data_IF_427747703383
#
_entry.id   IF_427747703383
#
_cell.length_a   1.000
_cell.length_b   1.000
_cell.length_c   1.000
_cell.angle_alpha   90.00
_cell.angle_beta   90.00
_cell.angle_gamma   90.00
#
_symmetry.space_group_name_H-M   'P 1'
#
loop_
_entity.id
_entity.type
_entity.pdbx_description
1 polymer ?
#
# COMPACT_ATOMS: atom_id res chain seq x y z
N UNK A 1 -25.73 22.16 8.55
CA UNK A 1 -24.96 21.68 8.87
C UNK A 1 -24.00 22.11 7.47
N UNK A 2 -22.88 21.76 8.05
CA UNK A 2 -21.72 21.52 6.86
C UNK A 2 -21.74 19.75 6.30
N UNK A 3 -21.49 20.51 5.09
CA UNK A 3 -21.54 18.59 4.02
C UNK A 3 -20.51 18.22 4.88
N UNK A 4 -20.70 16.69 5.35
CA UNK A 4 -19.87 15.75 5.63
C UNK A 4 -19.18 15.16 4.53
N UNK A 5 -17.65 15.45 4.41
CA UNK A 5 -16.75 15.12 3.43
C UNK A 5 -16.33 13.27 3.56
N UNK A 6 -16.72 12.63 2.33
CA UNK A 6 -16.52 11.35 2.94
C UNK A 6 -15.35 10.80 2.37
N UNK A 7 -14.57 10.43 2.88
CA UNK A 7 -13.25 9.63 2.59
C UNK A 7 -13.12 8.34 2.32
N UNK A 8 -12.97 7.61 0.91
CA UNK A 8 -12.56 6.34 0.88
C UNK A 8 -11.63 5.84 0.92
N UNK A 9 -11.04 4.68 1.79
CA UNK A 9 -10.27 4.44 2.11
C UNK A 9 -10.65 2.81 1.97
N UNK A 10 -9.52 2.38 0.52
CA UNK A 10 -9.18 1.53 0.06
C UNK A 10 -8.07 0.64 1.16
N UNK A 11 -7.51 -0.35 1.30
CA UNK A 11 -6.92 -1.13 2.11
C UNK A 11 -7.42 -1.33 3.99
N UNK A 12 -8.68 -0.38 3.86
CA UNK A 12 -8.58 -0.36 5.67
C UNK A 12 -8.36 -0.98 6.53
N UNK A 13 -8.76 -2.34 5.65
CA UNK A 13 -8.59 -3.64 7.14
C UNK A 13 -6.81 -3.83 7.13
N UNK A 14 -5.90 -3.21 6.48
CA UNK A 14 -4.55 -2.95 6.51
C UNK A 14 -3.83 -2.56 7.47
N UNK A 15 -2.65 -2.06 7.62
CA UNK A 15 -1.61 -1.51 8.05
C UNK A 15 -1.94 0.17 7.86
N UNK A 16 -1.56 0.11 6.67
CA UNK A 16 -2.18 1.92 6.24
C UNK A 16 -3.18 2.14 6.50
N UNK A 17 -4.28 1.61 5.16
CA UNK A 17 -5.61 1.98 5.41
C UNK A 17 -6.12 1.90 6.77
N UNK A 18 -6.22 1.33 7.58
CA UNK A 18 -6.47 0.94 8.83
C UNK A 18 -5.55 2.39 9.82
N UNK A 19 -4.71 2.18 9.68
CA UNK A 19 -4.53 3.56 10.56
C UNK A 19 -5.04 5.39 10.46
N UNK A 20 -5.10 5.38 9.01
CA UNK A 20 -5.68 6.42 8.32
C UNK A 20 -7.41 6.30 8.60
N UNK A 21 -8.31 5.36 8.27
CA UNK A 21 -9.56 5.53 9.10
C UNK A 21 -9.95 5.13 10.10
N UNK A 22 -8.79 4.85 11.42
CA UNK A 22 -8.69 5.09 12.59
C UNK A 22 -8.13 6.53 13.16
N UNK A 23 -7.69 7.05 12.08
CA UNK A 23 -7.27 8.84 12.97
C UNK A 23 -8.46 9.92 12.32
N UNK A 24 -8.91 9.41 11.64
CA UNK A 24 -10.46 10.17 10.84
C UNK A 24 -11.32 9.72 11.67
N UNK A 25 -11.61 8.19 11.99
CA UNK A 25 -12.59 8.43 13.04
C UNK A 25 -12.79 9.19 14.72
N UNK A 26 -11.41 9.07 14.96
CA UNK A 26 -11.07 9.78 16.39
C UNK A 26 -11.19 11.19 16.37
N UNK A 27 -11.07 11.85 15.08
CA UNK A 27 -11.70 13.25 14.72
C UNK A 27 -12.97 13.64 14.16
N UNK A 28 -14.01 13.32 15.29
CA UNK A 28 -15.19 13.95 14.39
C UNK A 28 -15.26 15.06 14.27
N UNK A 29 -14.51 16.35 14.43
CA UNK A 29 -14.76 17.89 14.39
C UNK A 29 -14.16 18.20 13.04
N UNK A 30 -13.45 17.58 12.83
CA UNK A 30 -12.58 17.33 11.06
C UNK A 30 -13.88 17.68 9.87
N UNK A 31 -15.15 17.71 10.00
CA UNK A 31 -15.98 16.82 9.35
C UNK A 31 -16.24 15.86 7.94
N UNK A 32 -15.20 14.56 8.35
CA UNK A 32 -14.59 13.64 7.41
C UNK A 32 -15.50 12.93 7.93
N UNK A 33 -15.93 11.83 7.19
CA UNK A 33 -16.63 10.57 7.19
C UNK A 33 -15.74 9.32 6.63
N UNK A 34 -15.13 8.12 7.28
CA UNK A 34 -14.64 7.28 6.54
C UNK A 34 -15.58 6.19 6.00
N UNK A 35 -15.54 5.93 4.66
CA UNK A 35 -15.85 4.58 3.62
C UNK A 35 -14.60 3.34 3.82
N UNK A 36 -15.02 2.73 4.56
CA UNK A 36 -13.63 1.59 4.78
C UNK A 36 -14.06 0.48 3.61
N UNK A 37 -13.08 0.55 2.58
CA UNK A 37 -13.15 -0.89 1.54
C UNK A 37 -12.54 -1.77 1.86
N UNK A 38 -13.23 -3.20 1.77
CA UNK A 38 -12.51 -4.30 1.72
C UNK A 38 -12.87 -5.65 1.27
N UNK A 39 -12.32 -6.46 1.03
CA UNK A 39 -12.97 -7.76 0.10
C UNK A 39 -14.13 -8.91 1.14
N UNK A 40 -13.64 -8.08 2.26
CA UNK A 40 -14.42 -9.00 3.47
C UNK A 40 -14.78 -8.01 4.06
N UNK A 41 -16.22 -8.31 4.01
CA UNK A 41 -16.69 -6.85 5.18
C UNK A 41 -17.28 -7.96 6.42
N UNK A 42 -17.65 -8.72 6.28
CA UNK A 42 -17.51 -9.79 7.78
C UNK A 42 -16.58 -10.13 8.86
N UNK A 43 -14.61 -9.58 8.10
CA UNK A 43 -13.86 -9.70 8.74
C UNK A 43 -13.95 -9.18 10.00
N UNK A 44 -13.60 -9.84 11.01
CA UNK A 44 -13.03 -9.06 12.29
C UNK A 44 -12.91 -7.84 12.37
N UNK A 45 -11.73 -7.21 11.62
CA UNK A 45 -11.38 -6.16 11.08
C UNK A 45 -12.09 -5.07 10.73
N UNK A 46 -12.88 -5.20 9.60
CA UNK A 46 -14.33 -4.84 9.13
C UNK A 46 -15.11 -4.61 9.90
N UNK A 47 -15.31 -5.35 10.45
CA UNK A 47 -16.59 -5.31 12.05
C UNK A 47 -16.10 -4.28 13.02
N UNK A 48 -15.15 -4.22 13.26
CA UNK A 48 -14.21 -3.61 14.09
C UNK A 48 -14.35 -1.88 14.05
N UNK A 49 -14.26 -1.89 12.22
CA UNK A 49 -14.36 -0.39 12.02
C UNK A 49 -15.57 0.44 11.72
N UNK A 50 -16.64 -1.23 11.71
CA UNK A 50 -17.88 -0.34 11.29
C UNK A 50 -18.92 -0.19 12.55
N UNK A 51 -18.00 -0.76 14.31
CA UNK A 51 -18.51 -0.52 15.19
C UNK A 51 -17.77 1.05 16.12
N UNK A 52 -16.54 1.44 14.84
CA UNK A 52 -15.84 2.60 15.48
C UNK A 52 -16.85 3.86 14.50
N UNK A 53 -17.48 3.31 13.18
CA UNK A 53 -18.40 4.55 12.86
C UNK A 53 -18.36 4.61 11.42
N UNK A 54 -17.10 3.56 10.88
CA UNK A 54 -16.85 3.62 9.71
C UNK A 54 -18.14 3.15 8.34
N UNK A 55 -18.84 3.55 7.72
CA UNK A 55 -19.67 3.14 6.59
C UNK A 55 -18.27 1.92 6.20
N UNK A 56 -18.70 0.40 6.01
CA UNK A 56 -17.84 -0.58 5.34
C UNK A 56 -18.76 -0.51 4.45
N UNK A 57 -17.64 -1.33 2.73
CA UNK A 57 -18.11 -1.26 1.14
C UNK A 57 -17.46 -2.30 1.13
N UNK A 58 -17.84 -3.23 0.55
CA UNK A 58 -16.71 -4.21 -0.56
C UNK A 58 -16.65 -4.00 -1.77
N UNK A 59 -15.56 -4.04 -2.04
CA UNK A 59 -15.40 -3.93 -3.46
C UNK A 59 -13.95 -4.72 -3.54
N UNK A 60 -13.75 -4.89 -4.93
CA UNK A 60 -12.13 -5.81 -5.06
C UNK A 60 -11.84 -5.37 -6.46
N UNK A 61 -10.23 -5.20 -6.29
CA UNK A 61 -9.31 -4.15 -7.49
C UNK A 61 -9.74 -4.62 -8.96
N UNK A 62 -9.68 -5.91 -8.99
CA UNK A 62 -9.72 -6.77 -9.91
C UNK A 62 -11.51 -7.05 -10.60
N UNK A 63 -12.56 -5.81 -10.03
CA UNK A 63 -13.79 -5.69 -10.35
C UNK A 63 -14.19 -4.23 -10.91
N UNK A 64 -14.15 -3.50 -11.75
CA UNK A 64 -13.86 -2.48 -11.74
C UNK A 64 -15.17 -1.50 -11.70
N UNK A 65 -16.74 -2.45 -11.99
CA UNK A 65 -18.03 -1.31 -11.46
C UNK A 65 -17.85 -2.17 -9.67
N UNK A 66 -17.33 -2.71 -9.29
CA UNK A 66 -17.45 -2.59 -7.42
C UNK A 66 -16.45 -1.17 -6.79
N UNK A 67 -15.32 -0.73 -8.10
CA UNK A 67 -14.52 0.37 -7.61
C UNK A 67 -15.43 1.41 -7.94
N UNK A 68 -16.07 1.77 -8.84
CA UNK A 68 -17.09 2.78 -8.72
C UNK A 68 -18.56 3.10 -7.82
N UNK A 69 -18.98 1.72 -7.57
CA UNK A 69 -19.56 2.11 -6.37
C UNK A 69 -19.19 2.38 -5.10
N UNK A 70 -17.74 1.91 -4.76
CA UNK A 70 -16.83 2.13 -3.63
C UNK A 70 -16.62 3.48 -3.48
N UNK A 71 -16.22 4.39 -4.81
CA UNK A 71 -16.05 5.61 -5.23
C UNK A 71 -16.81 6.77 -5.00
N UNK A 72 -18.46 6.48 -5.66
CA UNK A 72 -19.57 7.10 -5.65
C UNK A 72 -19.53 8.11 -4.41
N UNK A 73 -20.08 9.36 -4.73
CA UNK A 73 -19.97 10.17 -3.73
C UNK A 73 -19.03 10.44 -2.60
N UNK A 74 -18.11 10.02 -3.05
CA UNK A 74 -16.63 10.55 -2.24
C UNK A 74 -16.01 11.86 -2.40
N UNK A 75 -15.22 12.67 -1.43
CA UNK A 75 -14.50 13.74 -1.28
C UNK A 75 -13.43 13.49 -1.72
N UNK A 76 -12.59 12.73 -1.10
CA UNK A 76 -11.59 12.09 -1.28
C UNK A 76 -11.19 10.72 -1.21
N UNK A 77 -10.15 10.02 -1.94
CA UNK A 77 -10.01 8.68 -1.54
C UNK A 77 -8.45 8.43 -1.01
N UNK A 78 -8.11 7.41 -0.24
CA UNK A 78 -6.37 6.86 0.21
C UNK A 78 -6.86 5.33 -0.82
N UNK A 79 -5.67 5.33 -1.54
CA UNK A 79 -5.47 4.37 -2.28
C UNK A 79 -4.53 3.13 -2.51
N UNK A 80 -4.30 2.36 -2.21
CA UNK A 80 -3.19 1.22 -2.10
C UNK A 80 -3.62 0.45 -2.65
N UNK A 81 -2.48 -0.37 -3.45
CA UNK A 81 -2.85 -2.26 -3.67
C UNK A 81 -1.69 -2.71 -3.14
N UNK A 82 -1.29 -4.22 -2.90
CA UNK A 82 -1.01 -5.07 -2.33
C UNK A 82 -0.25 -6.27 -3.23
N UNK A 83 1.23 -5.73 -3.72
CA UNK A 83 1.79 -6.64 -4.30
C UNK A 83 1.96 -8.06 -3.74
N UNK A 84 2.01 -8.43 -2.50
CA UNK A 84 2.29 -9.41 -1.82
C UNK A 84 1.18 -10.50 -2.08
N UNK A 85 0.11 -10.21 -2.24
CA UNK A 85 -0.90 -10.95 -2.79
C UNK A 85 -1.22 -11.88 -3.69
N UNK A 86 -0.26 -11.40 -5.02
CA UNK A 86 -0.21 -12.03 -6.71
C UNK A 86 1.24 -12.06 -6.60
N UNK A 87 2.31 -11.36 -6.22
CA UNK A 87 3.60 -11.39 -6.65
C UNK A 87 3.80 -11.06 -8.11
N UNK A 88 2.52 -10.15 -8.98
CA UNK A 88 2.41 -9.90 -9.93
C UNK A 88 2.45 -8.29 -10.26
N UNK A 89 3.46 -8.15 -10.97
CA UNK A 89 3.96 -6.39 -11.28
C UNK A 89 2.61 -5.53 -12.20
N UNK A 90 2.35 -7.14 -13.27
CA UNK A 90 0.95 -6.42 -13.94
C UNK A 90 -0.50 -6.44 -13.54
N UNK A 91 -0.31 -7.15 -12.54
CA UNK A 91 -1.98 -7.17 -11.99
C UNK A 91 -1.52 -5.54 -10.78
N UNK A 92 -0.89 -5.56 -10.05
CA UNK A 92 -0.69 -4.36 -9.30
C UNK A 92 -0.97 -3.41 -9.73
N UNK A 93 -0.59 -3.25 -11.04
CA UNK A 93 -1.00 -2.12 -12.59
C UNK A 93 -2.31 -1.79 -12.97
N UNK A 94 -2.52 -3.30 -13.10
CA UNK A 94 -3.86 -2.81 -13.77
C UNK A 94 -4.81 -2.53 -12.69
N UNK A 95 -4.82 -3.21 -11.22
CA UNK A 95 -5.31 -2.39 -10.58
C UNK A 95 -5.19 -0.89 -10.36
N UNK A 96 -3.92 -0.73 -10.13
CA UNK A 96 -4.20 0.90 -10.29
C UNK A 96 -4.17 1.81 -10.86
N UNK A 97 -4.71 1.06 -12.17
CA UNK A 97 -4.92 1.87 -13.57
C UNK A 97 -6.74 1.54 -12.91
N UNK A 98 -7.13 0.46 -12.81
CA UNK A 98 -8.66 0.65 -12.38
C UNK A 98 -8.92 1.40 -11.60
N UNK A 99 -8.51 1.80 -10.07
CA UNK A 99 -8.32 2.79 -9.15
C UNK A 99 -8.35 4.09 -9.89
N UNK A 100 -7.37 4.45 -10.71
CA UNK A 100 -7.07 5.66 -11.23
C UNK A 100 -8.64 6.25 -12.22
N UNK A 101 -8.91 5.35 -12.90
CA UNK A 101 -9.86 5.63 -13.82
C UNK A 101 -11.36 5.57 -12.75
N UNK A 102 -11.65 4.79 -11.80
CA UNK A 102 -12.83 4.78 -11.19
C UNK A 102 -12.47 6.36 -10.14
N UNK A 103 -11.55 6.89 -9.75
CA UNK A 103 -11.61 7.92 -9.08
C UNK A 103 -11.80 8.96 -10.01
N UNK A 104 -11.33 8.89 -11.33
CA UNK A 104 -11.99 9.60 -12.53
C UNK A 104 -13.08 10.08 -12.47
N UNK A 105 -13.72 8.83 -12.95
CA UNK A 105 -15.10 8.45 -13.24
C UNK A 105 -16.33 9.53 -11.81
N UNK A 106 -15.64 9.14 -10.42
CA UNK A 106 -16.26 9.77 -9.46
C UNK A 106 -16.39 10.87 -9.01
N UNK A 107 -15.03 11.85 -10.05
CA UNK A 107 -14.86 13.08 -9.73
C UNK A 107 -14.67 13.62 -8.47
N UNK A 108 -13.60 12.87 -7.92
CA UNK A 108 -13.22 13.15 -6.30
C UNK A 108 -12.25 14.15 -6.30
N UNK A 109 -12.27 14.91 -5.34
CA UNK A 109 -11.47 16.38 -5.09
C UNK A 109 -10.02 16.18 -5.39
N UNK A 110 -9.44 14.87 -4.29
CA UNK A 110 -7.93 14.96 -4.07
C UNK A 110 -7.80 12.69 -3.92
N UNK A 111 -7.16 12.49 -4.66
CA UNK A 111 -6.48 11.13 -4.67
C UNK A 111 -5.32 10.99 -3.40
N UNK A 112 -4.84 10.09 -3.04
CA UNK A 112 -3.56 9.86 -1.92
C UNK A 112 -3.02 8.53 -2.35
N UNK A 113 -2.28 7.86 -3.57
CA UNK A 113 -1.83 7.19 -3.51
C UNK A 113 -0.56 6.69 -2.90
N UNK A 114 -0.86 5.24 -2.66
CA UNK A 114 0.73 4.60 -1.93
C UNK A 114 1.81 4.22 -3.01
N UNK A 115 2.31 4.94 -3.27
CA UNK A 115 3.31 4.35 -4.05
C UNK A 115 4.73 3.84 -3.35
N UNK A 116 5.61 4.21 -4.57
CA UNK A 116 6.96 3.58 -3.81
C UNK A 116 7.95 4.33 -5.32
N UNK A 117 9.46 4.73 -4.64
CA UNK A 117 10.30 4.78 -5.91
C UNK A 117 10.41 3.77 -7.04
N UNK A 118 11.15 4.29 -8.13
CA UNK A 118 11.85 3.52 -8.83
C UNK A 118 13.43 3.33 -8.77
N UNK A 119 13.55 2.08 -8.24
CA UNK A 119 14.84 1.50 -7.96
C UNK A 119 15.95 1.44 -9.13
N UNK A 120 15.20 1.76 -10.48
CA UNK A 120 16.02 1.33 -11.59
C UNK A 120 16.75 2.91 -11.61
N UNK A 121 16.49 4.15 -11.35
CA UNK A 121 16.64 5.55 -11.49
C UNK A 121 18.17 5.23 -10.87
N UNK A 122 18.56 4.46 -9.45
CA UNK A 122 19.78 4.24 -8.89
C UNK A 122 20.55 2.93 -9.42
N UNK A 123 19.47 1.76 -9.82
CA UNK A 123 20.20 0.69 -10.16
C UNK A 123 19.51 0.37 -11.86
N UNK A 124 20.56 0.77 -12.52
CA UNK A 124 19.97 0.36 -13.38
C UNK A 124 19.77 -1.30 -14.45
N UNK A 125 19.00 -1.16 -15.07
CA UNK A 125 18.83 -2.86 -15.46
C UNK A 125 20.34 -3.52 -16.10
N UNK A 126 21.35 -3.03 -16.63
CA UNK A 126 22.35 -3.62 -17.07
C UNK A 126 23.52 -3.22 -15.88
N UNK A 127 23.17 -3.02 -14.28
CA UNK A 127 23.40 -3.31 -13.19
C UNK A 127 23.90 -4.22 -12.87
N UNK A 128 25.05 -4.94 -12.34
CA UNK A 128 25.08 -6.89 -12.12
C UNK A 128 24.93 -6.81 -10.85
N UNK A 129 24.92 -5.62 -9.97
CA UNK A 129 24.60 -5.63 -8.32
C UNK A 129 23.15 -6.21 -7.93
N UNK A 130 22.65 -6.26 -9.24
CA UNK A 130 21.06 -7.35 -8.11
C UNK A 130 20.93 -7.65 -9.61
N UNK A 131 19.88 -8.71 -9.31
CA UNK A 131 19.35 -9.24 -10.52
C UNK A 131 18.21 -8.85 -11.13
N UNK A 132 17.96 -8.43 -12.58
CA UNK A 132 17.34 -8.35 -13.18
C UNK A 132 15.76 -9.55 -13.01
N UNK A 133 14.76 -9.42 -12.33
CA UNK A 133 13.35 -10.07 -12.06
C UNK A 133 12.53 -9.48 -12.97
N UNK A 134 11.46 -10.80 -13.19
CA UNK A 134 10.60 -10.15 -14.49
C UNK A 134 11.12 -9.89 -15.63
N UNK A 135 12.28 -10.17 -15.52
CA UNK A 135 12.63 -9.62 -17.00
C UNK A 135 12.56 -8.17 -16.95
N UNK A 136 12.73 -7.04 -16.52
CA UNK A 136 12.46 -5.33 -16.57
C UNK A 136 12.19 -5.30 -15.29
N UNK A 137 12.55 -5.71 -13.88
CA UNK A 137 12.59 -4.90 -12.54
C UNK A 137 13.58 -5.43 -11.78
N UNK A 138 14.59 -4.47 -10.68
CA UNK A 138 15.04 -4.72 -9.89
C UNK A 138 14.46 -5.06 -8.60
N UNK A 139 13.31 -3.78 -8.05
CA UNK A 139 12.08 -4.52 -7.02
C UNK A 139 10.99 -4.47 -7.64
N UNK A 140 10.20 -5.58 -8.10
CA UNK A 140 9.05 -5.65 -8.64
C UNK A 140 7.97 -4.77 -8.22
N UNK A 141 8.08 -5.28 -6.63
CA UNK A 141 7.17 -4.16 -5.56
C UNK A 141 7.41 -2.52 -5.51
N UNK A 142 8.53 -2.04 -5.85
CA UNK A 142 8.81 -0.74 -6.09
C UNK A 142 8.71 -0.31 -7.30
N UNK A 143 9.24 -0.42 -8.31
CA UNK A 143 9.40 -0.06 -9.01
C UNK A 143 7.77 -0.30 -10.22
N UNK A 144 7.10 -1.06 -10.00
CA UNK A 144 5.65 -1.15 -10.44
C UNK A 144 4.75 -0.38 -9.68
N UNK A 145 4.89 -0.01 -8.56
CA UNK A 145 4.13 0.72 -8.41
C UNK A 145 4.91 2.33 -8.59
N UNK A 146 5.70 2.78 -9.01
CA UNK A 146 6.12 4.06 -9.66
C UNK A 146 5.81 3.65 -10.96
N UNK A 147 6.01 2.92 -11.79
CA UNK A 147 5.74 3.04 -13.04
C UNK A 147 3.70 3.39 -13.01
N UNK A 148 3.08 2.99 -11.66
CA UNK A 148 1.72 3.10 -11.66
C UNK A 148 1.16 4.70 -11.45
N UNK A 149 2.52 5.31 -11.02
CA UNK A 149 1.92 6.58 -10.67
C UNK A 149 1.41 7.74 -11.91
N UNK A 150 1.71 7.37 -13.01
CA UNK A 150 1.06 8.00 -14.56
C UNK A 150 -0.55 7.74 -15.10
N UNK A 151 -0.74 6.50 -13.60
CA UNK A 151 -2.25 6.19 -14.11
C UNK A 151 -2.98 7.28 -13.72
N UNK A 152 -2.81 7.82 -12.56
CA UNK A 152 -3.58 8.78 -11.70
C UNK A 152 -3.09 10.01 -12.34
N UNK A 153 -1.71 10.74 -13.22
CA UNK A 153 -1.74 11.94 -13.86
C UNK A 153 -1.94 11.91 -14.94
N UNK A 154 -2.36 10.85 -15.88
CA UNK A 154 -3.24 10.57 -16.79
C UNK A 154 -4.54 10.83 -17.40
N UNK A 155 -5.48 10.07 -15.92
CA UNK A 155 -6.80 10.40 -15.31
C UNK A 155 -6.96 11.53 -14.73
N UNK A 156 -5.76 12.41 -14.67
CA UNK A 156 -6.17 13.82 -14.58
C UNK A 156 -6.23 14.15 -12.81
N UNK A 157 -6.75 13.25 -12.07
CA UNK A 157 -7.14 13.13 -10.41
C UNK A 157 -6.17 13.71 -10.51
N UNK A 158 -6.33 14.85 -9.04
CA UNK A 158 -5.14 16.06 -7.97
C UNK A 158 -5.14 15.01 -7.10
N UNK A 159 -3.64 14.10 -7.20
CA UNK A 159 -2.85 13.38 -6.80
C UNK A 159 -2.08 13.55 -5.51
N UNK A 160 -2.01 13.20 -4.56
CA UNK A 160 -0.52 12.94 -3.59
C UNK A 160 0.28 11.78 -3.68
N UNK A 161 1.17 11.86 -4.15
CA UNK A 161 1.96 10.39 -4.07
C UNK A 161 2.69 10.77 -2.60
N UNK A 162 1.84 9.40 -1.85
CA UNK A 162 2.43 9.06 -0.53
C UNK A 162 3.41 7.56 -0.63
N UNK A 163 4.80 8.32 -0.73
CA UNK A 163 6.25 7.18 -0.92
C UNK A 163 6.26 6.73 0.50
N UNK A 164 5.68 5.65 0.88
CA UNK A 164 5.72 4.67 2.37
C UNK A 164 7.22 3.87 2.41
N UNK A 165 7.67 4.08 3.78
CA UNK A 165 9.58 3.59 3.96
C UNK A 165 9.12 2.50 4.41
N UNK A 166 9.78 1.62 4.81
CA UNK A 166 10.29 0.46 5.42
C UNK A 166 9.13 0.71 6.75
N UNK A 167 8.18 -0.19 7.04
CA UNK A 167 7.79 -0.32 8.37
C UNK A 167 8.22 -0.62 9.73
N UNK A 168 8.45 -0.59 10.65
CA UNK A 168 9.06 -0.91 12.25
C UNK A 168 9.05 -1.66 12.48
N UNK A 169 6.89 -1.89 12.10
CA UNK A 169 6.31 -3.34 12.43
C UNK A 169 7.07 -4.91 11.81
N UNK A 170 7.56 -4.38 10.66
CA UNK A 170 8.43 -5.58 9.82
C UNK A 170 9.35 -5.91 10.71
N UNK A 171 10.39 -5.47 11.68
CA UNK A 171 11.14 -5.87 12.81
C UNK A 171 10.63 -6.74 13.96
N UNK A 172 9.24 -6.78 14.16
CA UNK A 172 8.46 -7.61 15.46
C UNK A 172 8.53 -9.37 14.18
N UNK A 173 8.54 -9.20 12.69
CA UNK A 173 8.18 -10.34 12.20
C UNK A 173 9.75 -11.01 11.21
N UNK A 174 9.21 -11.10 10.07
CA UNK A 174 10.52 -12.09 8.94
C UNK A 174 11.99 -11.19 9.27
N UNK A 175 11.70 -9.73 9.28
CA UNK A 175 13.08 -9.22 9.17
C UNK A 175 13.10 -8.63 10.61
N UNK A 176 13.29 -9.26 12.08
CA UNK A 176 13.61 -9.10 12.93
C UNK A 176 14.96 -9.13 12.94
N UNK A 177 15.62 -8.69 14.11
CA UNK A 177 17.13 -8.92 14.51
C UNK A 177 16.57 -10.66 15.31
N UNK A 178 18.06 -11.37 14.44
CA UNK A 178 18.19 -12.87 15.12
C UNK A 178 19.49 -12.65 15.38
N UNK A 179 19.63 -13.34 16.57
CA UNK A 179 21.17 -13.60 17.63
C UNK A 179 21.88 -14.48 16.74
N UNK A 180 23.14 -14.23 16.65
CA UNK A 180 24.43 -14.81 15.90
C UNK A 180 24.20 -16.10 16.46
N UNK A 181 24.94 -17.38 15.29
CA UNK A 181 25.13 -18.87 16.25
C UNK A 181 25.65 -18.53 17.57
N UNK A 182 26.24 -17.55 18.33
CA UNK A 182 27.20 -17.78 19.31
C UNK A 182 26.24 -17.15 20.72
N UNK A 183 24.64 -16.38 20.14
CA UNK A 183 23.67 -16.42 20.71
C UNK A 183 23.92 -15.22 21.12
N UNK A 184 25.04 -14.38 21.00
CA UNK A 184 25.25 -12.94 20.83
C UNK A 184 24.11 -11.67 20.25
N UNK A 185 23.81 -10.64 21.68
CA UNK A 185 22.96 -10.20 20.76
C UNK A 185 23.51 -9.20 19.67
N UNK A 186 22.63 -8.42 18.94
CA UNK A 186 23.56 -8.00 17.87
C UNK A 186 23.79 -6.46 18.09
N UNK A 187 24.54 -6.17 18.66
CA UNK A 187 25.11 -4.53 18.67
C UNK A 187 26.34 -4.63 19.27
N UNK A 188 26.81 -3.25 18.43
CA UNK A 188 27.86 -2.83 17.96
C UNK A 188 29.35 -2.83 18.77
N UNK A 189 30.08 -3.64 18.40
CA UNK A 189 30.94 -4.11 19.15
C UNK A 189 31.50 -5.59 19.18
N UNK A 190 30.93 -6.70 18.43
CA UNK A 190 31.12 -7.96 18.27
C UNK A 190 32.21 -7.60 16.85
N UNK A 191 33.12 -8.66 17.08
CA UNK A 191 34.30 -9.13 15.93
C UNK A 191 33.08 -10.23 15.05
N UNK A 192 32.38 -10.57 15.36
CA UNK A 192 31.61 -11.50 14.55
C UNK A 192 30.49 -10.54 13.58
N UNK A 193 31.10 -10.33 12.18
CA UNK A 193 30.35 -10.44 10.82
C UNK A 193 29.14 -8.86 11.09
N UNK A 194 29.94 -8.01 10.89
CA UNK A 194 28.21 -7.01 10.93
C UNK A 194 27.72 -7.06 9.84
N UNK A 195 26.55 -7.25 9.91
CA UNK A 195 25.52 -6.63 9.25
C UNK A 195 24.14 -7.19 9.64
N UNK A 196 22.94 -6.34 10.02
CA UNK A 196 21.92 -6.10 9.55
C UNK A 196 21.61 -7.09 8.12
N UNK A 197 21.78 -8.10 7.72
CA UNK A 197 21.07 -8.97 6.90
C UNK A 197 19.74 -9.06 7.17
N UNK A 198 18.88 -7.72 6.35
CA UNK A 198 17.90 -8.05 5.72
C UNK A 198 17.98 -9.11 4.71
N UNK A 199 16.96 -9.99 5.08
CA UNK A 199 16.78 -10.43 4.27
C UNK A 199 15.99 -10.98 2.31
N UNK A 200 16.48 -10.41 2.22
CA UNK A 200 16.71 -10.05 0.36
C UNK A 200 17.44 -10.73 -0.25
N UNK A 201 15.88 -12.00 -0.30
CA UNK A 201 16.54 -13.28 -1.11
C UNK A 201 17.76 -13.83 -1.19
N UNK A 202 17.77 -15.29 -0.19
CA UNK A 202 18.16 -16.13 -0.44
C UNK A 202 18.13 -17.16 0.44
N UNK A 203 17.38 -18.18 -0.52
CA UNK A 203 16.91 -19.07 -0.72
C UNK A 203 17.69 -20.16 -1.74
N UNK A 204 18.69 -20.75 -1.91
CA UNK A 204 18.53 -21.87 -2.77
C UNK A 204 17.59 -22.50 -2.94
N UNK A 205 16.93 -22.88 -3.42
CA UNK A 205 16.31 -24.21 -3.58
C UNK A 205 16.67 -24.94 -4.25
N UNK A 206 16.73 -26.58 -4.58
CA UNK A 206 15.70 -27.26 -2.82
C UNK A 206 16.01 -27.69 -2.16
#
# INVERSE_FOLDING_TARGET
>A
MAESRTITVFGATGRQGGALAGAILTEPEAGLTVRAVTRHPESPAARALQQSGAEVVQADMDDPPSLERALDGAYGAYLVTNFWEHMSAEREKAQAAALALAAEHAGIQHAVWSTLEDTRECIPLDDDRMPTLQGRYKVPHFDAKSEADRYFTDAGVPTTFLRATFYWENLLGRFGPVRGEDGAPPWPGSPARRGFVLPISSRPGP
#
